data_IF_077208448204
#
_entry.id   IF_077208448204
#
_cell.length_a   1.000
_cell.length_b   1.000
_cell.length_c   1.000
_cell.angle_alpha   90.00
_cell.angle_beta   90.00
_cell.angle_gamma   90.00
#
_symmetry.space_group_name_H-M   'P 1'
#
loop_
_entity.id
_entity.type
_entity.pdbx_description
1 polymer ?
#
# COMPACT_ATOMS: atom_id res chain seq x y z
N UNK A 1 4.72 -7.74 29.44
CA UNK A 1 5.72 -8.34 28.13
C UNK A 1 7.22 -7.21 28.71
N UNK A 2 8.30 -8.12 28.73
CA UNK A 2 9.53 -7.64 29.16
C UNK A 2 10.16 -6.42 28.35
N UNK A 3 10.48 -5.70 29.10
CA UNK A 3 11.42 -4.50 28.17
C UNK A 3 12.22 -4.80 27.54
N UNK A 4 13.18 -5.79 27.46
CA UNK A 4 13.90 -6.24 26.73
C UNK A 4 13.87 -7.25 25.32
N UNK A 5 12.48 -7.64 25.07
CA UNK A 5 12.45 -8.32 23.94
C UNK A 5 12.75 -8.37 22.76
N UNK A 6 13.11 -8.84 22.59
CA UNK A 6 13.53 -8.52 20.62
C UNK A 6 12.78 -8.53 19.99
N UNK A 7 11.70 -8.99 19.83
CA UNK A 7 10.62 -8.48 19.30
C UNK A 7 8.82 -8.41 20.05
N UNK A 8 7.96 -8.20 19.10
CA UNK A 8 6.21 -8.40 20.04
C UNK A 8 5.54 -8.75 19.03
N UNK A 9 4.63 -9.73 20.28
CA UNK A 9 3.62 -10.68 18.82
C UNK A 9 2.40 -9.63 19.16
N UNK A 10 1.91 -9.59 17.95
CA UNK A 10 0.95 -8.60 17.66
C UNK A 10 -0.52 -9.99 18.12
N UNK A 11 -1.20 -9.48 18.89
CA UNK A 11 -2.75 -8.87 19.26
C UNK A 11 -3.01 -8.87 17.47
N UNK A 12 -3.35 -10.52 17.41
CA UNK A 12 -4.11 -11.19 15.89
C UNK A 12 -5.60 -11.08 16.56
N UNK A 13 -6.40 -9.55 16.21
CA UNK A 13 -8.01 -10.04 16.98
C UNK A 13 -8.77 -9.56 15.33
N UNK A 14 -10.05 -9.85 15.12
CA UNK A 14 -10.80 -8.99 14.14
C UNK A 14 -10.86 -7.91 13.88
N UNK A 15 -10.23 -7.00 14.75
CA UNK A 15 -10.10 -5.62 14.76
C UNK A 15 -9.33 -5.19 13.65
N UNK A 16 -9.70 -3.39 13.52
CA UNK A 16 -9.47 -2.95 12.20
C UNK A 16 -7.02 -2.51 12.39
N UNK A 17 -7.06 -2.35 13.33
CA UNK A 17 -5.66 -2.39 13.78
C UNK A 17 -5.10 -3.83 13.30
N UNK A 18 -5.91 -4.94 13.96
CA UNK A 18 -4.97 -5.88 13.32
C UNK A 18 -5.02 -6.73 12.01
N UNK A 19 -6.27 -6.32 11.48
CA UNK A 19 -6.21 -6.03 10.14
C UNK A 19 -5.71 -5.37 8.79
N UNK A 20 -5.00 -4.36 9.58
CA UNK A 20 -3.88 -3.52 8.94
C UNK A 20 -3.12 -4.30 9.44
N UNK A 21 -1.98 -4.55 10.22
CA UNK A 21 -0.92 -5.21 10.46
C UNK A 21 -0.68 -6.64 9.83
N UNK A 22 -2.56 -7.13 9.34
CA UNK A 22 -2.17 -8.18 8.33
C UNK A 22 -1.51 -7.83 6.58
N UNK A 23 -2.39 -7.02 6.53
CA UNK A 23 -2.64 -6.20 5.23
C UNK A 23 -1.17 -6.31 4.98
N UNK A 24 -0.52 -5.43 5.27
CA UNK A 24 0.94 -4.93 5.77
C UNK A 24 1.46 -6.24 5.84
N UNK A 25 1.51 -7.32 6.45
CA UNK A 25 1.83 -8.66 6.07
C UNK A 25 1.72 -9.16 4.52
N UNK A 26 0.14 -9.12 4.42
CA UNK A 26 0.05 -9.88 3.01
C UNK A 26 1.04 -9.32 2.15
N UNK A 27 1.18 -8.07 2.27
CA UNK A 27 1.61 -7.32 0.60
C UNK A 27 3.30 -7.99 0.74
N UNK A 28 4.25 -8.26 1.78
CA UNK A 28 5.60 -8.88 1.47
C UNK A 28 5.13 -10.41 1.53
N UNK A 29 3.97 -10.49 2.07
CA UNK A 29 3.86 -12.37 1.56
C UNK A 29 3.78 -12.49 -0.17
N UNK A 30 3.03 -11.86 -0.55
CA UNK A 30 3.08 -11.86 -2.30
C UNK A 30 4.33 -11.34 -2.68
N UNK A 31 4.96 -10.22 -1.90
CA UNK A 31 6.14 -10.31 -2.83
C UNK A 31 7.38 -11.36 -2.94
N UNK A 32 7.39 -11.92 -1.61
CA UNK A 32 8.23 -13.35 -1.38
C UNK A 32 7.64 -14.05 -2.63
N UNK A 33 6.34 -14.25 -2.66
CA UNK A 33 6.09 -15.10 -3.80
C UNK A 33 6.55 -15.06 -5.27
N UNK A 34 6.12 -13.33 -5.65
CA UNK A 34 6.67 -13.05 -6.83
C UNK A 34 8.08 -13.16 -7.11
N UNK A 35 8.95 -12.93 -5.87
CA UNK A 35 10.57 -13.24 -6.43
C UNK A 35 10.93 -14.76 -5.85
N UNK A 36 9.99 -15.40 -5.81
CA UNK A 36 10.62 -17.03 -5.93
C UNK A 36 9.69 -17.42 -6.97
N UNK A 37 9.09 -16.90 -7.76
CA UNK A 37 9.10 -17.42 -9.57
C UNK A 37 10.49 -17.19 -10.10
N UNK A 38 10.75 -18.48 -11.08
CA UNK A 38 11.89 -18.72 -11.86
C UNK A 38 13.38 -18.99 -11.40
N UNK A 39 13.31 -19.35 -9.67
CA UNK A 39 14.75 -19.59 -9.18
C UNK A 39 15.15 -20.39 -9.94
N UNK A 40 16.15 -20.40 -10.41
CA UNK A 40 17.30 -21.24 -10.65
C UNK A 40 18.71 -21.12 -10.04
N UNK A 41 19.31 -20.23 -9.80
CA UNK A 41 20.27 -19.86 -8.56
C UNK A 41 20.36 -19.75 -7.49
N UNK A 42 21.58 -19.71 -6.35
CA UNK A 42 21.03 -19.54 -5.12
C UNK A 42 20.79 -18.53 -4.58
N UNK A 43 21.24 -17.31 -5.60
CA UNK A 43 21.52 -15.72 -5.50
C UNK A 43 19.97 -15.67 -5.87
N UNK A 44 19.21 -16.25 -6.50
CA UNK A 44 17.29 -15.85 -6.75
C UNK A 44 16.78 -16.00 -5.68
N UNK A 45 17.64 -16.59 -4.91
CA UNK A 45 16.83 -17.16 -3.41
C UNK A 45 16.68 -15.96 -2.42
N UNK A 46 17.50 -14.81 -2.62
CA UNK A 46 18.07 -13.89 -1.81
C UNK A 46 16.60 -12.83 -1.40
N UNK A 47 16.10 -12.75 -2.89
CA UNK A 47 14.67 -11.31 -2.55
C UNK A 47 13.64 -12.01 -1.68
N UNK A 48 13.67 -13.20 -2.47
CA UNK A 48 12.03 -14.03 -1.46
C UNK A 48 12.42 -13.94 0.14
N UNK A 49 13.62 -14.06 0.33
CA UNK A 49 14.05 -14.71 1.83
C UNK A 49 13.86 -12.89 2.54
N UNK A 50 14.41 -11.97 1.39
CA UNK A 50 14.66 -10.54 2.23
C UNK A 50 13.25 -10.15 2.30
N UNK A 51 12.42 -10.51 1.30
CA UNK A 51 10.94 -10.22 1.65
C UNK A 51 9.65 -10.81 2.67
N UNK A 52 10.47 -12.12 2.85
CA UNK A 52 9.81 -12.64 3.63
C UNK A 52 10.05 -12.25 5.43
N UNK A 53 11.53 -12.25 5.48
CA UNK A 53 12.22 -11.56 7.02
C UNK A 53 11.65 -10.14 7.16
N UNK A 54 11.44 -9.27 5.82
CA UNK A 54 10.84 -7.66 6.62
C UNK A 54 9.73 -8.00 6.50
N UNK A 55 8.74 -8.79 6.07
CA UNK A 55 7.39 -8.76 6.48
C UNK A 55 7.35 -9.50 8.02
N UNK A 56 8.04 -10.04 8.70
CA UNK A 56 7.69 -10.99 9.60
C UNK A 56 8.89 -10.08 10.55
N UNK A 57 9.50 -9.12 10.19
CA UNK A 57 10.51 -8.25 10.97
C UNK A 57 9.46 -7.14 11.51
N UNK A 58 8.54 -6.79 10.66
CA UNK A 58 7.51 -5.68 10.27
C UNK A 58 6.35 -6.22 11.38
N UNK A 59 5.93 -7.09 11.30
CA UNK A 59 4.47 -7.61 11.83
C UNK A 59 4.99 -8.12 13.19
N UNK A 60 6.09 -8.74 13.53
CA UNK A 60 6.49 -9.16 14.80
C UNK A 60 7.33 -7.45 15.29
N UNK A 61 7.19 -6.22 15.12
CA UNK A 61 7.44 -5.01 15.17
C UNK A 61 9.30 -5.18 16.11
N UNK A 62 9.84 -5.80 15.04
CA UNK A 62 12.04 -5.99 15.85
C UNK A 62 12.06 -4.72 16.12
N UNK A 63 12.60 -4.03 16.51
CA UNK A 63 13.58 -3.45 16.88
C UNK A 63 14.09 -2.42 15.68
N UNK A 64 13.84 -1.33 15.05
CA UNK A 64 14.36 -1.12 13.69
C UNK A 64 13.77 -1.23 12.39
N UNK A 65 12.81 -2.47 12.42
CA UNK A 65 12.28 -3.13 11.21
C UNK A 65 11.60 -2.08 10.12
N UNK A 66 11.23 -0.90 10.49
CA UNK A 66 10.40 0.22 9.52
C UNK A 66 11.74 0.52 8.55
N UNK A 67 12.84 0.93 9.37
CA UNK A 67 14.17 1.53 9.05
C UNK A 67 14.77 0.79 7.98
N UNK A 68 14.68 -0.60 8.40
CA UNK A 68 15.44 -1.76 7.86
C UNK A 68 15.26 -1.69 6.53
N UNK A 69 13.48 -1.87 6.17
CA UNK A 69 12.59 -2.54 5.56
C UNK A 69 12.84 -1.41 4.13
N UNK A 70 12.37 0.54 4.86
CA UNK A 70 12.72 1.03 3.84
C UNK A 70 13.43 1.59 3.23
N UNK A 71 14.37 1.40 4.17
CA UNK A 71 15.92 1.67 3.53
C UNK A 71 17.27 0.90 3.15
N UNK A 72 17.10 -0.42 3.98
CA UNK A 72 17.95 -1.68 3.84
C UNK A 72 17.28 -2.66 2.71
N UNK A 73 15.94 -2.47 2.51
CA UNK A 73 15.78 -3.27 0.98
C UNK A 73 16.11 -2.55 -0.34
N UNK A 74 15.90 -1.14 -0.43
CA UNK A 74 16.46 -0.78 -1.33
C UNK A 74 18.07 -0.76 -1.71
N UNK A 75 18.81 -0.36 -0.70
CA UNK A 75 20.18 -0.61 -0.04
C UNK A 75 20.52 -1.88 -0.65
N UNK A 76 20.34 -2.64 0.04
CA UNK A 76 20.71 -4.07 -0.71
C UNK A 76 20.73 -4.16 -2.10
N UNK A 77 19.22 -3.62 -2.70
CA UNK A 77 19.38 -4.17 -4.33
C UNK A 77 20.20 -3.56 -4.94
N UNK A 78 20.75 -2.16 -4.59
CA UNK A 78 21.65 -1.13 -5.10
C UNK A 78 23.15 -1.95 -5.31
N UNK A 79 22.89 -2.41 -3.74
CA UNK A 79 24.48 -3.80 -3.66
C UNK A 79 24.84 -4.76 -4.68
N UNK A 80 23.48 -5.34 -4.89
CA UNK A 80 23.26 -6.64 -5.83
C UNK A 80 23.32 -6.15 -7.24
N UNK A 81 22.84 -5.11 -7.65
CA UNK A 81 22.73 -4.44 -9.15
C UNK A 81 24.26 -3.95 -9.55
N UNK A 82 25.07 -3.14 -8.47
CA UNK A 82 26.14 -2.93 -8.95
C UNK A 82 27.61 -4.44 -8.93
N UNK A 83 26.94 -5.64 -8.00
CA UNK A 83 27.96 -6.25 -8.18
C UNK A 83 27.58 -7.51 -9.20
N UNK A 84 26.28 -7.39 -9.77
CA UNK A 84 26.21 -7.63 -11.27
C UNK A 84 26.36 -7.21 -12.37
N UNK A 85 26.09 -6.01 -12.25
CA UNK A 85 26.29 -4.70 -13.51
C UNK A 85 24.26 -4.81 -13.74
N UNK A 86 23.71 -5.18 -13.32
CA UNK A 86 22.53 -4.72 -13.59
C UNK A 86 21.71 -3.24 -13.32
N UNK A 87 21.85 -2.74 -13.79
CA UNK A 87 21.88 -1.19 -13.78
C UNK A 87 20.13 -1.16 -13.63
N UNK A 88 19.15 -2.08 -14.00
CA UNK A 88 17.50 -2.09 -13.65
C UNK A 88 17.35 -2.30 -12.55
N UNK A 89 17.92 -3.27 -11.96
CA UNK A 89 18.19 -3.80 -10.12
C UNK A 89 18.40 -2.43 -9.52
N UNK A 90 19.18 -1.14 -10.10
CA UNK A 90 19.53 0.07 -9.52
C UNK A 90 18.26 1.05 -9.42
N UNK A 91 17.60 0.51 -10.90
CA UNK A 91 16.57 1.59 -10.37
C UNK A 91 15.17 1.34 -10.01
N UNK A 92 14.91 0.00 -9.72
CA UNK A 92 13.95 -0.45 -9.32
C UNK A 92 14.27 -0.37 -7.92
N UNK A 93 15.46 -0.29 -7.07
CA UNK A 93 15.69 0.11 -5.89
C UNK A 93 14.91 1.52 -5.47
N UNK A 94 15.06 2.28 -6.14
CA UNK A 94 14.31 3.79 -5.88
C UNK A 94 12.61 3.49 -6.22
N UNK A 95 12.22 3.05 -6.87
CA UNK A 95 10.71 2.49 -6.90
C UNK A 95 10.20 1.65 -5.56
N UNK A 96 11.21 0.55 -5.05
CA UNK A 96 11.61 -0.05 -3.80
C UNK A 96 10.77 1.04 -2.47
N UNK A 97 11.77 2.35 -2.78
CA UNK A 97 12.01 3.02 -1.63
C UNK A 97 10.67 3.47 -1.45
N UNK A 98 10.17 4.19 -2.37
CA UNK A 98 8.95 5.17 -2.29
C UNK A 98 7.52 4.02 -2.07
N UNK A 99 7.75 2.52 -2.32
CA UNK A 99 7.00 1.78 -2.15
C UNK A 99 6.98 1.44 -0.56
N UNK A 100 7.48 0.89 0.17
CA UNK A 100 8.22 -0.05 1.18
C UNK A 100 8.15 1.39 2.41
N UNK A 101 8.13 2.70 1.87
CA UNK A 101 8.44 3.90 2.80
C UNK A 101 6.57 3.54 3.27
N UNK A 102 5.93 4.39 2.54
CA UNK A 102 4.44 4.16 2.84
C UNK A 102 4.09 2.31 3.56
N UNK A 103 4.00 1.53 3.09
CA UNK A 103 4.07 0.51 3.59
C UNK A 103 4.36 -0.05 5.09
N UNK A 104 5.72 0.23 5.46
CA UNK A 104 6.12 -0.08 6.64
C UNK A 104 6.02 1.31 7.83
N UNK A 105 5.01 2.46 7.37
CA UNK A 105 5.01 3.80 8.50
C UNK A 105 3.83 3.89 8.75
N UNK A 106 2.95 3.89 7.49
CA UNK A 106 1.42 3.84 7.74
C UNK A 106 1.08 3.00 8.60
N UNK A 107 0.97 1.69 9.03
CA UNK A 107 0.25 1.24 10.12
C UNK A 107 0.46 1.57 11.45
N UNK A 108 2.10 2.38 11.70
CA UNK A 108 2.42 2.59 12.59
C UNK A 108 1.81 4.20 13.12
N UNK A 109 2.26 5.09 11.96
CA UNK A 109 1.56 6.12 12.44
C UNK A 109 -0.14 6.22 12.46
N UNK A 110 -0.88 5.23 11.72
CA UNK A 110 -2.27 5.26 11.93
C UNK A 110 -2.29 4.80 13.32
N UNK A 111 -1.90 3.95 13.68
CA UNK A 111 -2.49 3.17 15.37
C UNK A 111 -1.75 4.09 16.62
N UNK A 112 -0.74 5.04 16.13
CA UNK A 112 -0.23 5.92 17.20
C UNK A 112 0.96 5.39 18.21
N UNK A 113 1.59 4.44 17.12
CA UNK A 113 2.88 3.93 17.92
C UNK A 113 4.00 4.58 18.25
N UNK A 114 3.95 4.55 19.66
CA UNK A 114 5.01 5.47 20.34
C UNK A 114 6.38 5.79 20.25
N UNK A 115 7.36 4.31 19.32
CA UNK A 115 8.19 4.19 19.12
C UNK A 115 8.41 5.12 18.26
N UNK A 116 7.63 5.92 17.14
CA UNK A 116 8.34 6.29 16.15
C UNK A 116 8.94 8.12 16.87
N UNK A 117 8.51 8.34 18.23
CA UNK A 117 8.48 9.42 18.97
C UNK A 117 8.65 10.64 18.56
N UNK A 118 6.87 10.90 17.77
CA UNK A 118 5.99 11.95 17.26
C UNK A 118 4.67 12.21 18.36
N UNK A 119 4.82 13.10 18.20
CA UNK A 119 3.56 14.14 18.89
C UNK A 119 2.25 13.79 18.12
N UNK A 120 1.06 13.97 18.06
CA UNK A 120 0.13 13.39 17.72
C UNK A 120 -0.22 14.25 15.99
N UNK A 121 0.10 15.48 16.17
CA UNK A 121 0.35 17.00 15.57
C UNK A 121 0.83 16.37 14.08
N UNK A 122 2.58 16.01 14.23
CA UNK A 122 3.55 15.56 13.47
C UNK A 122 2.91 14.45 13.05
N UNK A 123 2.54 13.27 13.91
CA UNK A 123 2.60 12.01 13.46
C UNK A 123 1.42 12.21 12.24
N UNK A 124 -0.10 12.82 12.41
CA UNK A 124 -1.53 13.15 11.65
C UNK A 124 -0.88 13.78 10.22
N UNK A 125 0.39 14.65 10.47
CA UNK A 125 0.45 15.28 9.12
C UNK A 125 1.44 14.65 8.16
N UNK A 126 2.53 13.70 8.74
CA UNK A 126 2.96 12.80 7.97
C UNK A 126 2.60 11.52 7.53
N UNK A 127 1.46 11.23 7.92
CA UNK A 127 0.26 10.32 7.39
C UNK A 127 -0.25 10.71 6.63
N UNK A 128 -1.02 11.90 6.28
CA UNK A 128 -1.57 12.40 5.62
C UNK A 128 -0.63 12.39 3.80
N UNK A 129 1.01 13.02 4.67
CA UNK A 129 1.51 12.82 3.37
C UNK A 129 1.95 12.09 2.94
N UNK A 130 2.14 10.89 3.63
CA UNK A 130 2.40 9.52 3.07
C UNK A 130 1.63 8.55 2.14
N UNK A 131 0.08 9.01 3.13
CA UNK A 131 -1.15 8.55 2.61
C UNK A 131 -1.27 8.74 1.16
N UNK A 132 -1.11 10.18 0.45
CA UNK A 132 -1.72 10.36 -0.40
C UNK A 132 -0.27 10.07 -1.39
N UNK A 133 0.87 10.11 -0.99
CA UNK A 133 2.11 9.65 -1.98
C UNK A 133 1.77 8.40 -2.39
N UNK A 134 1.59 7.20 -1.37
CA UNK A 134 1.18 5.99 -1.92
C UNK A 134 -0.13 5.56 -2.37
N UNK A 135 -1.20 6.75 -2.26
CA UNK A 135 -2.31 6.14 -2.85
C UNK A 135 -1.99 6.45 -4.84
N UNK A 136 -1.62 8.06 -4.40
CA UNK A 136 -1.06 8.36 -6.06
C UNK A 136 -0.23 7.21 -6.78
N UNK A 137 0.88 7.14 -6.09
CA UNK A 137 1.65 5.86 -6.32
C UNK A 137 1.01 4.28 -7.02
N UNK A 138 0.52 4.22 -5.76
CA UNK A 138 -0.28 2.57 -6.61
C UNK A 138 -1.51 2.72 -7.49
N UNK A 139 -1.83 3.81 -7.55
CA UNK A 139 -3.10 3.95 -8.41
C UNK A 139 -2.42 4.60 -9.69
N UNK A 140 -1.31 5.10 -9.45
CA UNK A 140 -0.50 5.84 -11.01
C UNK A 140 0.28 5.06 -11.76
N UNK A 141 1.14 3.82 -10.74
CA UNK A 141 2.59 3.35 -11.29
C UNK A 141 2.21 2.06 -11.11
N UNK A 142 1.05 1.38 -10.15
CA UNK A 142 1.16 0.10 -10.17
C UNK A 142 -0.46 -1.04 -10.70
N UNK A 143 -1.17 0.18 -10.71
CA UNK A 143 -2.74 -0.71 -10.71
C UNK A 143 -2.77 -0.54 -12.45
N UNK A 144 -2.46 -0.06 -13.53
CA UNK A 144 -2.06 -0.08 -14.53
C UNK A 144 -3.53 0.83 -15.02
N UNK A 145 -4.85 1.64 -14.50
CA UNK A 145 -6.38 1.57 -14.52
C UNK A 145 -6.34 3.30 -15.47
N UNK A 146 -4.83 3.79 -15.45
CA UNK A 146 -4.92 4.46 -16.26
C UNK A 146 -4.93 4.72 -17.56
N UNK A 147 -4.13 3.49 -18.03
CA UNK A 147 -4.08 2.71 -19.47
C UNK A 147 -4.93 1.90 -19.76
N UNK A 148 -6.22 1.55 -18.88
CA UNK A 148 -7.20 0.70 -18.80
C UNK A 148 -8.64 1.70 -19.34
N UNK A 149 -7.93 2.99 -18.54
CA UNK A 149 -9.09 3.84 -18.61
C UNK A 149 -8.86 4.81 -20.39
N UNK A 150 -7.93 4.98 -20.63
CA UNK A 150 -7.58 5.90 -21.68
C UNK A 150 -7.51 4.95 -23.21
N UNK A 151 -6.74 3.82 -23.17
CA UNK A 151 -6.55 2.99 -24.33
C UNK A 151 -7.45 2.07 -24.17
N UNK A 152 -7.53 1.32 -22.82
CA UNK A 152 -7.98 0.08 -22.93
C UNK A 152 -7.13 -0.98 -23.35
N UNK A 153 -5.73 -0.81 -23.29
CA UNK A 153 -4.97 -1.82 -23.75
C UNK A 153 -3.33 -1.33 -23.04
N UNK A 154 -2.70 -2.23 -22.81
CA UNK A 154 -1.48 -1.66 -22.20
C UNK A 154 -0.24 -2.68 -22.49
N UNK A 155 0.80 -2.99 -22.68
CA UNK A 155 2.42 -3.97 -22.06
C UNK A 155 2.11 -4.61 -20.94
N UNK A 156 2.44 -5.44 -20.51
CA UNK A 156 3.38 -6.24 -19.07
C UNK A 156 3.75 -6.68 -19.62
N UNK A 157 4.58 -7.10 -18.42
CA UNK A 157 6.02 -7.97 -18.37
C UNK A 157 5.98 -9.44 -17.40
N UNK A 158 5.54 -10.70 -17.88
CA UNK A 158 6.36 -11.66 -17.12
C UNK A 158 7.21 -12.04 -16.13
N UNK A 159 7.64 -12.83 -15.66
CA UNK A 159 8.83 -13.20 -14.48
C UNK A 159 9.65 -13.42 -15.29
N UNK A 160 9.71 -14.11 -17.01
CA UNK A 160 10.58 -14.47 -17.95
C UNK A 160 11.26 -13.35 -19.04
N UNK A 161 10.62 -11.77 -18.50
CA UNK A 161 10.73 -11.05 -19.23
C UNK A 161 10.25 -10.47 -20.89
N UNK A 162 8.65 -11.49 -20.89
CA UNK A 162 8.35 -11.54 -21.93
C UNK A 162 7.34 -11.29 -21.99
N UNK A 163 7.00 -9.93 -22.70
CA UNK A 163 6.29 -8.70 -22.99
C UNK A 163 5.11 -9.42 -23.78
N UNK A 164 3.58 -8.92 -22.73
CA UNK A 164 2.35 -9.18 -23.33
C UNK A 164 1.56 -8.29 -23.35
N UNK A 165 0.60 -7.85 -24.57
CA UNK A 165 -0.55 -6.85 -24.43
C UNK A 165 -1.49 -7.66 -24.18
N UNK A 166 -2.30 -6.72 -22.98
CA UNK A 166 -3.11 -7.07 -22.43
C UNK A 166 -4.09 -5.52 -22.95
N UNK A 167 -5.55 -6.49 -23.05
CA UNK A 167 -6.30 -5.74 -23.44
C UNK A 167 -7.87 -6.07 -22.70
N UNK A 168 -9.06 -4.99 -22.64
CA UNK A 168 -10.17 -4.81 -22.31
C UNK A 168 -11.32 -4.30 -22.78
N UNK A 169 -12.71 -5.20 -22.87
CA UNK A 169 -13.70 -4.44 -23.64
C UNK A 169 -13.68 -3.49 -23.17
N UNK A 170 -15.16 -2.12 -23.92
CA UNK A 170 -15.30 -1.09 -23.63
C UNK A 170 -16.49 -0.77 -22.67
N UNK A 171 -16.73 -1.57 -22.10
CA UNK A 171 -17.68 -1.91 -20.60
C UNK A 171 -16.35 -2.09 -19.91
N UNK A 172 -15.07 -3.33 -19.92
CA UNK A 172 -14.33 -2.86 -19.04
C UNK A 172 -13.54 -1.47 -18.90
N UNK A 173 -13.66 -1.24 -20.17
CA UNK A 173 -12.78 0.65 -20.32
C UNK A 173 -13.47 1.34 -19.89
N UNK A 174 -14.92 1.46 -19.76
CA UNK A 174 -16.23 2.53 -19.08
C UNK A 174 -16.08 2.26 -17.10
N UNK A 175 -15.88 0.71 -16.75
CA UNK A 175 -15.44 0.64 -15.44
C UNK A 175 -14.09 1.55 -15.23
N UNK A 176 -12.64 1.09 -16.49
CA UNK A 176 -11.89 1.47 -15.69
C UNK A 176 -11.69 3.06 -15.17
N UNK A 177 -12.67 4.11 -16.10
CA UNK A 177 -12.45 5.17 -15.94
C UNK A 177 -13.53 5.82 -15.03
N UNK A 178 -14.19 5.12 -14.99
CA UNK A 178 -15.34 5.29 -13.40
C UNK A 178 -14.23 4.90 -12.31
N UNK A 179 -13.39 3.89 -12.34
CA UNK A 179 -12.66 3.44 -11.54
C UNK A 179 -11.20 4.92 -10.82
N UNK A 180 -11.07 5.24 -12.13
CA UNK A 180 -10.25 5.93 -12.27
C UNK A 180 -10.57 7.54 -11.27
N UNK A 181 -12.02 8.02 -11.61
CA UNK A 181 -12.29 9.08 -11.33
C UNK A 181 -12.78 8.91 -9.56
N UNK A 182 -13.32 7.79 -9.38
CA UNK A 182 -13.35 7.58 -8.02
C UNK A 182 -12.29 7.68 -6.94
N UNK A 183 -11.30 7.22 -7.79
CA UNK A 183 -9.89 7.13 -7.22
C UNK A 183 -8.98 8.38 -7.13
N UNK A 184 -9.26 9.28 -8.40
CA UNK A 184 -9.03 10.90 -8.12
C UNK A 184 -9.61 11.71 -6.90
N UNK A 185 -10.94 11.41 -7.14
CA UNK A 185 -12.43 11.60 -6.43
C UNK A 185 -11.83 11.63 -4.65
N UNK A 186 -11.32 10.27 -4.37
CA UNK A 186 -11.14 9.94 -3.07
C UNK A 186 -9.83 10.33 -2.59
N UNK A 187 -8.55 10.51 -3.36
CA UNK A 187 -7.36 11.54 -3.31
C UNK A 187 -7.45 12.93 -2.91
N UNK A 188 -8.60 13.83 -3.45
CA UNK A 188 -8.82 14.74 -3.30
C UNK A 188 -9.96 14.89 -2.09
N UNK A 189 -10.70 14.46 -1.70
CA UNK A 189 -11.57 14.13 -0.65
C UNK A 189 -10.73 14.21 0.38
N UNK A 190 -9.68 12.89 0.72
CA UNK A 190 -8.41 12.85 1.93
C UNK A 190 -7.57 13.84 1.93
N UNK A 191 -7.24 14.57 1.18
CA UNK A 191 -6.05 15.67 1.03
C UNK A 191 -6.66 17.16 1.62
N UNK A 192 -8.13 17.03 1.50
CA UNK A 192 -9.10 18.09 1.71
C UNK A 192 -9.52 18.24 3.37
N UNK A 193 -9.75 16.64 3.46
CA UNK A 193 -10.28 16.55 4.97
C UNK A 193 -9.07 16.52 6.41
N UNK A 194 -8.17 15.82 5.34
CA UNK A 194 -7.22 14.99 6.36
C UNK A 194 -5.78 15.73 6.44
N UNK A 195 -5.05 16.91 5.11
CA UNK A 195 -3.70 17.23 5.60
C UNK A 195 -4.56 18.80 5.20
N UNK A 196 -5.78 19.31 4.74
CA UNK A 196 -5.82 20.78 4.29
C UNK A 196 -6.67 21.20 6.08
N UNK A 197 -7.18 20.19 6.51
CA UNK A 197 -8.24 20.47 7.52
C UNK A 197 -9.56 20.66 7.22
N UNK A 198 -9.97 21.15 5.98
CA UNK A 198 -11.30 21.91 5.59
C UNK A 198 -12.33 20.23 6.21
N UNK A 199 -12.70 20.80 7.36
CA UNK A 199 -14.10 20.52 8.07
C UNK A 199 -15.23 20.77 7.04
N UNK A 200 -15.88 19.93 6.74
CA UNK A 200 -16.88 20.31 5.64
C UNK A 200 -18.37 20.96 6.65
N UNK A 201 -18.06 21.31 7.64
CA UNK A 201 -18.86 22.04 8.91
C UNK A 201 -18.25 23.64 8.73
N UNK A 202 -16.70 24.09 7.77
CA UNK A 202 -16.70 25.26 8.05
C UNK A 202 -17.89 25.65 6.28
N UNK A 203 -18.15 27.11 7.11
CA UNK A 203 -19.48 27.55 5.96
C UNK A 203 -18.85 27.94 4.58
N UNK A 204 -17.60 27.14 4.17
CA UNK A 204 -16.69 28.08 2.72
C UNK A 204 -17.00 26.61 1.87
N UNK A 205 -18.12 25.36 2.01
CA UNK A 205 -17.73 24.45 0.75
C UNK A 205 -18.92 24.49 0.62
N UNK A 206 -18.91 23.63 -1.16
CA UNK A 206 -20.06 23.63 -1.44
C UNK A 206 -21.03 22.70 -1.68
N UNK A 207 -20.63 21.83 -0.96
CA UNK A 207 -21.59 20.42 -0.73
C UNK A 207 -22.49 20.29 0.65
N UNK A 208 -23.24 20.74 0.67
CA UNK A 208 -24.16 21.38 1.98
C UNK A 208 -24.50 19.32 2.78
N UNK A 209 -24.80 19.81 4.18
CA UNK A 209 -25.10 19.01 5.08
C UNK A 209 -23.83 17.57 5.46
N UNK A 210 -23.05 16.88 3.91
CA UNK A 210 -22.36 15.99 4.21
C UNK A 210 -21.12 15.99 4.70
N UNK A 211 -20.94 15.21 6.11
CA UNK A 211 -20.39 15.15 6.20
C UNK A 211 -18.85 14.46 6.00
N UNK A 212 -18.52 14.78 4.87
CA UNK A 212 -17.24 14.04 4.82
C UNK A 212 -15.94 13.58 5.67
N UNK A 213 -15.91 12.76 5.59
CA UNK A 213 -14.36 12.60 6.54
C UNK A 213 -13.53 11.70 5.71
N UNK A 214 -11.81 11.51 6.46
CA UNK A 214 -10.85 11.32 5.82
C UNK A 214 -11.18 9.67 5.34
N UNK A 215 -11.68 9.25 6.05
CA UNK A 215 -11.87 7.57 5.69
C UNK A 215 -12.91 7.50 4.49
N UNK A 216 -13.82 7.94 3.92
CA UNK A 216 -14.40 8.36 2.70
C UNK A 216 -13.92 8.44 1.68
N UNK A 217 -12.13 9.36 1.88
CA UNK A 217 -11.28 9.64 0.60
C UNK A 217 -10.26 8.28 0.20
N UNK A 218 -10.25 7.48 1.44
CA UNK A 218 -9.66 6.48 1.82
C UNK A 218 -10.26 4.99 0.97
N UNK A 219 -11.88 4.94 1.32
CA UNK A 219 -12.53 3.80 1.07
C UNK A 219 -12.60 4.21 -0.63
N UNK A 220 -13.08 5.48 -1.15
CA UNK A 220 -12.91 5.40 -2.80
C UNK A 220 -11.12 5.17 -3.56
N UNK A 221 -10.87 5.85 -2.92
CA UNK A 221 -9.25 5.24 -3.64
C UNK A 221 -8.68 3.89 -3.29
N UNK A 222 -9.65 3.06 -2.25
CA UNK A 222 -8.78 1.67 -1.90
C UNK A 222 -9.95 0.85 -3.00
N UNK A 223 -11.31 1.70 -3.39
CA UNK A 223 -12.22 0.53 -4.21
C UNK A 223 -11.70 0.95 -5.66
N UNK A 224 -10.96 2.23 -5.85
CA UNK A 224 -10.20 2.25 -7.56
C UNK A 224 -9.26 1.41 -7.25
N UNK A 225 -8.81 0.81 -6.52
CA UNK A 225 -7.18 0.15 -6.57
C UNK A 225 -8.11 -1.58 -6.48
N UNK A 226 -9.21 -1.40 -6.48
CA UNK A 226 -9.83 -3.47 -6.21
C UNK A 226 -10.22 -3.14 -7.58
N UNK A 227 -10.87 -2.04 -8.26
CA UNK A 227 -11.48 -2.02 -9.30
C UNK A 227 -10.01 -2.40 -10.77
N UNK A 228 -9.12 -1.67 -10.42
CA UNK A 228 -7.47 -1.76 -11.42
C UNK A 228 -7.40 -3.32 -11.17
N UNK A 229 -7.41 -4.00 -10.03
CA UNK A 229 -6.72 -5.08 -10.15
C UNK A 229 -7.75 -6.62 -10.34
N UNK A 230 -8.91 -6.09 -10.43
CA UNK A 230 -10.13 -7.08 -10.46
C UNK A 230 -10.18 -6.74 -12.55
N UNK A 231 -9.82 -5.73 -12.81
CA UNK A 231 -9.26 -5.57 -14.21
C UNK A 231 -8.09 -5.82 -15.05
N UNK A 232 -7.20 -6.11 -14.13
CA UNK A 232 -6.33 -6.98 -14.71
C UNK A 232 -6.48 -8.22 -14.62
N UNK A 233 -6.94 -8.87 -13.83
CA UNK A 233 -7.45 -10.71 -13.42
C UNK A 233 -8.28 -10.24 -14.63
N UNK A 234 -8.99 -9.55 -15.38
CA UNK A 234 -10.01 -10.33 -16.14
C UNK A 234 -9.57 -10.05 -17.53
N UNK A 235 -8.10 -9.12 -17.94
CA UNK A 235 -8.19 -8.91 -18.71
C UNK A 235 -7.22 -10.04 -20.12
N UNK A 236 -7.92 -9.66 -21.46
CA UNK A 236 -7.74 -10.56 -22.55
C UNK A 236 -6.02 -10.63 -22.52
N UNK A 237 -4.97 -11.40 -22.41
CA UNK A 237 -3.89 -10.97 -22.67
C UNK A 237 -2.98 -11.86 -21.35
N UNK A 238 -3.37 -12.14 -20.49
CA UNK A 238 -2.88 -12.67 -19.04
C UNK A 238 -2.51 -13.79 -19.33
N UNK A 239 -1.18 -14.60 -18.61
CA UNK A 239 -0.85 -16.04 -18.22
C UNK A 239 -2.16 -16.02 -17.11
N UNK A 240 -2.38 -17.91 -17.31
CA UNK A 240 -3.54 -18.06 -16.89
C UNK A 240 -3.73 -17.29 -15.38
N UNK A 241 -4.87 -17.29 -14.26
CA UNK A 241 -5.16 -16.47 -13.27
C UNK A 241 -4.54 -16.99 -11.96
N UNK A 242 -3.97 -16.49 -11.37
CA UNK A 242 -2.77 -17.05 -10.29
C UNK A 242 -3.68 -16.42 -8.80
N UNK A 243 -3.71 -17.34 -8.00
CA UNK A 243 -4.91 -17.18 -6.63
C UNK A 243 -3.84 -16.53 -5.89
N UNK A 244 -2.45 -16.53 -5.90
CA UNK A 244 -1.59 -15.13 -4.98
C UNK A 244 -1.92 -13.78 -5.28
N UNK A 245 -2.62 -13.49 -6.06
CA UNK A 245 -3.06 -12.16 -6.48
C UNK A 245 -4.00 -11.34 -5.99
N UNK A 246 -4.66 -12.64 -5.24
CA UNK A 246 -5.67 -11.80 -4.16
C UNK A 246 -5.33 -11.39 -2.90
N UNK A 247 -4.33 -12.23 -2.13
CA UNK A 247 -3.63 -11.41 -1.36
C UNK A 247 -3.48 -10.28 -1.02
N UNK A 248 -2.77 -10.01 -2.50
CA UNK A 248 -1.93 -8.45 -2.88
C UNK A 248 -3.62 -7.61 -2.87
N UNK A 249 -4.33 -7.62 -3.73
CA UNK A 249 -5.60 -6.77 -3.88
C UNK A 249 -6.52 -6.88 -2.12
N UNK A 250 -6.38 -7.64 -1.78
CA UNK A 250 -6.89 -7.58 -0.03
C UNK A 250 -5.81 -6.86 0.33
N UNK A 251 -4.95 -6.44 0.95
CA UNK A 251 -3.78 -6.27 1.67
C UNK A 251 -3.77 -5.13 0.92
N UNK A 252 -3.47 -4.71 -0.37
CA UNK A 252 -3.42 -3.37 -0.71
C UNK A 252 -4.71 -2.22 -0.34
N UNK A 253 -6.41 -2.73 -0.71
CA UNK A 253 -7.48 -2.19 -0.29
C UNK A 253 -7.12 -2.17 1.28
N UNK A 254 -6.87 -3.62 1.90
CA UNK A 254 -6.67 -3.04 3.65
C UNK A 254 -5.56 -1.79 4.03
N UNK A 255 -4.87 -1.93 3.49
CA UNK A 255 -3.53 -0.61 3.75
C UNK A 255 -4.19 0.81 3.17
N UNK A 256 -4.42 0.66 1.79
CA UNK A 256 -5.27 2.09 1.72
C UNK A 256 -6.54 2.58 2.75
N UNK A 257 -7.53 0.98 2.98
CA UNK A 257 -8.89 1.96 3.34
C UNK A 257 -8.52 1.78 4.80
N UNK A 258 -7.95 0.84 5.64
CA UNK A 258 -7.57 0.79 7.09
C UNK A 258 -7.08 2.04 7.85
N UNK A 259 -5.87 2.29 7.33
CA UNK A 259 -4.88 3.48 7.45
C UNK A 259 -6.15 4.50 7.93
N UNK A 260 -6.87 5.11 7.16
CA UNK A 260 -7.61 6.53 7.44
C UNK A 260 -9.03 6.21 8.01
N UNK A 261 -9.21 4.91 8.28
CA UNK A 261 -10.41 4.69 9.02
C UNK A 261 -9.80 4.43 10.52
N UNK A 262 -8.48 4.42 11.05
CA UNK A 262 -8.06 3.56 12.24
C UNK A 262 -7.27 5.39 12.64
N UNK A 263 -7.25 6.04 11.44
CA UNK A 263 -6.14 7.19 12.04
C UNK A 263 -7.42 8.24 12.39
N UNK A 264 -8.12 8.38 11.91
CA UNK A 264 -9.00 9.41 12.16
C UNK A 264 -10.88 8.80 12.33
N UNK A 265 -10.86 8.08 13.11
CA UNK A 265 -11.94 7.10 14.05
C UNK A 265 -12.11 8.56 15.29
N UNK A 266 -13.35 9.39 15.27
CA UNK A 266 -13.86 10.44 15.80
C UNK A 266 -14.58 9.90 17.10
N UNK A 267 -14.43 8.41 17.32
CA UNK A 267 -14.85 7.59 18.35
C UNK A 267 -14.31 6.88 19.16
N UNK A 268 -12.40 7.35 19.49
CA UNK A 268 -11.81 6.69 19.76
C UNK A 268 -11.18 7.62 21.11
N UNK A 269 -11.88 9.18 21.54
CA UNK A 269 -11.74 9.82 22.09
C UNK A 269 -12.47 9.79 23.70
N UNK A 270 -13.28 8.82 23.88
CA UNK A 270 -13.90 8.50 24.82
C UNK A 270 -13.91 7.33 25.86
N UNK A 271 -12.59 6.52 25.34
CA UNK A 271 -12.82 5.15 25.79
C UNK A 271 -11.41 4.91 26.80
N UNK A 272 -10.21 5.92 26.39
CA UNK A 272 -8.65 5.16 26.74
C UNK A 272 -8.00 6.51 27.86
N UNK A 273 -9.44 6.93 28.36
CA UNK A 273 -8.72 7.26 29.83
C UNK A 273 -9.87 6.53 30.97
N UNK A 274 -9.99 5.46 31.12
CA UNK A 274 -10.57 4.65 32.15
C UNK A 274 -9.78 3.39 31.80
N UNK A 275 -8.53 3.25 32.32
CA UNK A 275 -8.19 2.08 33.17
C UNK A 275 -6.86 1.84 32.89
#
# INVERSE_FOLDING_TARGET
MDDNAMYKMPTIDLSAKSLLMLSQLGIFVTFTYWTSQGLEDIIDYVFPLLFAVSGLALFLSVPNSRMGVTLGVPAFMVVIGLATGEDETIFWAVFMLVMFGPIAYMPALASGDSTLGLDDASRMQRLGILWIVFALFMMLMMSSIVDMAMDGEWTDEDFDEIEYDMSIDSTQQTIAQVGLAVGVIGVLVFLMTAVVGIRTYDHRVIMGNWKMLPWHGGAMAAGAMLIGQYLWLVADGEPAFNFIEIPFILSLVGLTALTPCIAYDTNSGSSDSEE
#
